data_IF_236716989995
#
_entry.id   IF_236716989995
#
_cell.length_a   1.000
_cell.length_b   1.000
_cell.length_c   1.000
_cell.angle_alpha   90.00
_cell.angle_beta   90.00
_cell.angle_gamma   90.00
#
_symmetry.space_group_name_H-M   'P 1'
#
loop_
_entity.id
_entity.type
_entity.pdbx_description
1 polymer ?
#
# COMPACT_ATOMS: atom_id res chain seq x y z
N UNK A 1 -0.34 -6.50 -11.93
CA UNK A 1 -1.07 -7.14 -11.11
C UNK A 1 -1.28 -6.78 -9.69
N UNK A 2 -2.43 -6.70 -9.29
CA UNK A 2 -2.28 -6.33 -7.97
C UNK A 2 -2.19 -6.62 -7.18
N UNK A 3 -1.88 -5.57 -5.77
CA UNK A 3 -1.04 -6.25 -4.90
C UNK A 3 -2.22 -7.36 -3.95
N UNK A 4 -3.27 -6.12 -3.98
CA UNK A 4 -4.70 -7.10 -3.21
C UNK A 4 -4.46 -8.81 -3.64
N UNK A 5 -4.50 -8.74 -5.13
CA UNK A 5 -4.76 -10.01 -5.44
C UNK A 5 -3.57 -10.89 -5.03
N UNK A 6 -2.36 -10.40 -5.02
CA UNK A 6 -1.35 -11.51 -4.88
C UNK A 6 -1.03 -11.21 -3.44
N UNK A 7 -1.71 -10.93 -2.13
CA UNK A 7 -1.45 -10.43 -0.49
C UNK A 7 -0.39 -12.11 -0.46
N UNK A 8 -0.41 -13.03 -0.50
CA UNK A 8 0.18 -14.22 0.09
C UNK A 8 2.15 -14.09 -1.05
N UNK A 9 2.15 -13.26 -1.82
CA UNK A 9 2.68 -13.30 -1.90
C UNK A 9 4.14 -12.04 -1.92
N UNK A 10 3.60 -11.05 -0.74
CA UNK A 10 3.99 -10.44 0.19
C UNK A 10 4.04 -10.74 1.35
N UNK A 11 5.76 -10.42 1.58
CA UNK A 11 5.65 -10.73 3.40
C UNK A 11 5.39 -9.02 4.37
N UNK A 12 4.72 -9.14 5.51
CA UNK A 12 4.74 -8.47 5.93
C UNK A 12 5.63 -8.09 7.16
N UNK A 13 5.97 -6.64 7.46
CA UNK A 13 6.70 -6.46 8.57
C UNK A 13 7.03 -7.59 9.74
N UNK A 14 5.68 -7.51 9.89
CA UNK A 14 5.68 -8.59 11.47
C UNK A 14 6.07 -9.97 10.73
N UNK A 15 6.34 -10.31 9.79
CA UNK A 15 7.14 -11.39 9.33
C UNK A 15 8.67 -12.07 9.11
N UNK A 16 9.67 -9.81 8.89
CA UNK A 16 10.76 -9.93 8.94
C UNK A 16 11.11 -9.77 10.11
N UNK A 17 10.35 -8.60 10.92
CA UNK A 17 10.62 -8.18 12.05
C UNK A 17 10.13 -8.63 13.30
N UNK A 18 10.32 -9.26 14.26
CA UNK A 18 9.86 -9.96 15.69
C UNK A 18 9.60 -8.53 16.85
N UNK A 19 9.46 -7.14 16.65
CA UNK A 19 9.12 -6.62 17.20
C UNK A 19 7.90 -5.61 16.67
N UNK A 20 7.19 -5.72 17.19
CA UNK A 20 5.79 -5.06 16.90
C UNK A 20 5.78 -3.25 17.08
N UNK A 21 6.29 -2.73 15.60
CA UNK A 21 6.45 -1.85 15.08
C UNK A 21 5.00 -1.15 15.06
N UNK A 22 4.48 0.43 15.07
CA UNK A 22 3.42 0.41 14.64
C UNK A 22 2.97 0.15 13.10
N UNK A 23 4.07 0.14 12.14
CA UNK A 23 3.87 -0.54 11.01
C UNK A 23 3.77 -1.94 10.49
N UNK A 24 3.31 -2.88 11.75
CA UNK A 24 3.62 -4.49 11.45
C UNK A 24 3.44 -4.89 10.58
N UNK A 25 1.70 -4.48 10.48
CA UNK A 25 0.66 -5.25 9.36
C UNK A 25 0.79 -4.68 8.08
N UNK A 26 1.87 -2.96 7.58
CA UNK A 26 2.50 -2.96 6.44
C UNK A 26 3.17 -4.44 5.71
N UNK A 27 3.20 -4.10 4.45
CA UNK A 27 3.94 -5.07 3.82
C UNK A 27 4.96 -4.54 4.03
N UNK A 28 6.29 -5.64 3.61
CA UNK A 28 7.85 -5.11 3.56
C UNK A 28 8.04 -5.31 2.26
N UNK A 29 8.69 -3.39 2.83
CA UNK A 29 9.24 -2.74 1.55
C UNK A 29 10.50 -2.10 1.75
N UNK A 30 11.10 -3.37 1.05
CA UNK A 30 12.86 -3.67 0.90
C UNK A 30 13.45 -2.22 0.74
N UNK A 31 14.66 -1.93 1.82
CA UNK A 31 14.85 -0.29 1.20
C UNK A 31 16.25 -0.98 -0.11
N UNK A 32 16.02 -0.44 -0.93
CA UNK A 32 16.94 -0.41 -2.22
C UNK A 32 17.47 0.92 -2.93
N UNK A 33 18.48 1.32 -3.00
CA UNK A 33 19.12 2.63 -3.76
C UNK A 33 18.94 2.53 -5.17
N UNK A 34 18.06 1.36 -5.88
CA UNK A 34 18.20 1.44 -7.15
C UNK A 34 17.21 2.21 -7.86
N UNK A 35 16.73 3.48 -8.62
CA UNK A 35 15.70 3.98 -9.29
C UNK A 35 14.69 3.12 -9.70
N UNK A 36 15.36 2.56 -10.70
CA UNK A 36 14.91 1.52 -11.65
C UNK A 36 13.92 0.71 -10.91
N UNK A 37 14.48 -0.09 -9.60
CA UNK A 37 13.49 -1.01 -8.89
C UNK A 37 12.43 -0.43 -8.06
N UNK A 38 12.93 1.36 -7.36
CA UNK A 38 11.93 1.74 -6.66
C UNK A 38 11.10 2.30 -7.32
N UNK A 39 11.15 2.34 -8.74
CA UNK A 39 10.30 2.77 -10.12
C UNK A 39 9.37 1.50 -10.64
N UNK A 40 9.94 -0.45 -10.09
CA UNK A 40 9.05 -1.38 -10.70
C UNK A 40 8.11 -1.12 -10.00
N UNK A 41 6.76 -1.95 -10.59
CA UNK A 41 5.62 -2.30 -10.39
C UNK A 41 5.89 -3.16 -8.60
N UNK A 42 6.26 -3.83 -8.40
CA UNK A 42 6.14 -4.78 -7.16
C UNK A 42 6.86 -3.18 -5.81
N UNK A 43 7.71 -2.44 -5.87
CA UNK A 43 8.26 -1.18 -5.11
C UNK A 43 7.24 -0.26 -4.59
N UNK A 44 6.55 0.11 -6.15
CA UNK A 44 5.44 1.23 -6.09
C UNK A 44 4.17 0.20 -5.58
N UNK A 45 3.24 -0.59 -6.07
CA UNK A 45 2.15 -1.43 -5.55
C UNK A 45 2.44 -1.84 -3.86
N UNK A 46 3.71 -1.92 -3.50
CA UNK A 46 3.53 -1.75 -1.38
C UNK A 46 3.70 -0.42 -1.03
N UNK A 47 4.36 0.10 -1.95
CA UNK A 47 4.29 1.53 -1.33
C UNK A 47 2.86 2.38 -1.30
N UNK A 48 2.44 2.13 -2.18
CA UNK A 48 0.72 2.61 -2.73
C UNK A 48 0.10 1.95 -1.17
N UNK A 49 0.06 0.54 -1.33
CA UNK A 49 -0.98 -0.30 -0.38
C UNK A 49 -0.51 0.52 0.98
N UNK A 50 0.54 0.10 1.01
CA UNK A 50 0.68 0.67 2.65
C UNK A 50 0.32 2.17 2.91
N UNK A 51 0.22 3.22 2.28
CA UNK A 51 -0.70 4.45 2.34
C UNK A 51 -2.04 3.84 2.87
N UNK A 52 -2.52 3.10 2.18
CA UNK A 52 -3.54 3.07 1.97
C UNK A 52 -4.05 3.28 3.81
N UNK A 53 -6.03 3.38 3.87
CA UNK A 53 -5.93 3.95 5.15
C UNK A 53 -6.72 2.42 5.18
N UNK A 54 -6.38 1.79 7.31
CA UNK A 54 -6.78 0.95 7.75
C UNK A 54 -8.18 0.44 6.94
N UNK A 55 -9.41 1.34 6.94
CA UNK A 55 -10.71 0.77 6.67
C UNK A 55 -10.76 0.17 4.69
N UNK A 56 -9.75 0.97 4.10
CA UNK A 56 -9.65 0.36 2.60
C UNK A 56 -8.85 -0.72 2.71
N UNK A 57 -7.84 -0.90 3.59
CA UNK A 57 -7.11 -2.41 3.72
C UNK A 57 -7.35 -3.24 3.82
N UNK A 58 -8.54 -3.18 5.01
CA UNK A 58 -9.73 -4.37 5.59
C UNK A 58 -10.71 -4.55 4.48
N UNK A 59 -10.71 -4.00 3.43
CA UNK A 59 -11.93 -4.60 2.46
C UNK A 59 -10.93 -5.49 1.15
N UNK A 60 -9.40 -5.46 1.42
CA UNK A 60 -8.91 -6.25 0.51
C UNK A 60 -9.63 -7.92 0.12
N UNK A 61 -10.14 -8.32 1.07
CA UNK A 61 -10.70 -9.77 0.34
C UNK A 61 -11.79 -9.59 -0.51
N UNK A 62 -12.71 -8.64 -0.49
CA UNK A 62 -13.59 -8.28 -1.68
C UNK A 62 -12.98 -7.44 -2.51
N UNK A 63 -12.86 -8.21 -3.59
CA UNK A 63 -11.03 -7.36 -4.64
C UNK A 63 -12.68 -6.44 -5.63
N UNK A 64 -13.83 -6.94 -5.77
CA UNK A 64 -14.88 -5.96 -6.49
C UNK A 64 -14.79 -4.28 -5.69
N UNK A 65 -15.16 -5.26 -4.74
CA UNK A 65 -15.88 -3.84 -3.40
C UNK A 65 -14.27 -3.07 -3.17
N UNK A 66 -13.55 -3.55 -3.04
CA UNK A 66 -12.04 -2.77 -2.71
C UNK A 66 -11.87 -1.34 -3.88
N UNK A 67 -11.82 -2.23 -4.96
CA UNK A 67 -11.78 -1.16 -6.25
C UNK A 67 -13.14 0.22 -6.21
N UNK A 68 -14.09 -0.16 -6.43
CA UNK A 68 -14.93 0.62 -5.96
C UNK A 68 -14.85 1.89 -4.95
N UNK A 69 -15.00 1.46 -3.76
CA UNK A 69 -14.73 2.32 -2.56
C UNK A 69 -12.61 2.81 -2.92
N UNK A 70 -11.51 2.58 -3.41
CA UNK A 70 -10.68 3.04 -3.99
C UNK A 70 -10.54 4.07 -4.56
N UNK A 71 -11.46 3.63 -5.76
CA UNK A 71 -11.88 4.78 -6.82
C UNK A 71 -12.89 5.81 -6.49
N UNK A 72 -13.45 5.54 -5.22
CA UNK A 72 -14.47 6.97 -4.50
C UNK A 72 -13.20 7.46 -3.83
N UNK A 73 -12.45 6.83 -2.95
CA UNK A 73 -11.52 7.55 -2.35
C UNK A 73 -10.56 8.59 -3.20
N UNK A 74 -9.74 7.96 -3.89
CA UNK A 74 -9.18 9.09 -4.98
C UNK A 74 -9.42 10.08 -5.95
N UNK A 75 -11.07 9.79 -6.04
CA UNK A 75 -11.67 10.92 -6.13
C UNK A 75 -12.20 11.90 -5.16
N UNK A 76 -12.73 11.70 -4.45
CA UNK A 76 -13.25 12.44 -2.85
C UNK A 76 -11.62 12.65 -2.71
N UNK A 77 -10.38 12.53 -2.60
CA UNK A 77 -9.80 13.48 -2.04
C UNK A 77 -8.80 13.45 -3.23
N UNK A 78 -9.05 13.48 -4.67
CA UNK A 78 -8.96 14.50 -5.70
C UNK A 78 -7.21 14.63 -5.73
N UNK A 79 -6.38 13.73 -5.37
CA UNK A 79 -5.09 13.84 -5.48
C UNK A 79 -4.85 14.38 -6.88
N UNK A 80 -3.93 15.27 -7.48
CA UNK A 80 -3.04 15.93 -8.35
C UNK A 80 -1.72 14.86 -8.81
N UNK A 81 -1.31 14.47 -8.12
CA UNK A 81 0.01 13.62 -7.90
C UNK A 81 0.46 12.94 -7.03
N UNK A 82 0.96 11.72 -7.22
CA UNK A 82 1.51 10.55 -6.43
C UNK A 82 2.10 11.13 -5.11
N UNK A 83 3.22 11.96 -5.00
CA UNK A 83 3.41 12.42 -3.91
C UNK A 83 2.77 13.10 -2.53
N UNK A 84 1.24 13.73 -2.88
CA UNK A 84 -0.20 14.38 -2.77
C UNK A 84 -0.44 12.81 -1.91
N UNK A 85 -0.73 12.14 -2.71
CA UNK A 85 -1.48 10.59 -2.04
C UNK A 85 -0.36 10.17 -1.01
N UNK A 86 0.45 10.41 -1.26
CA UNK A 86 1.67 9.86 0.03
C UNK A 86 2.10 10.70 1.23
N UNK A 87 1.40 11.77 1.23
CA UNK A 87 1.31 12.69 2.20
C UNK A 87 -0.20 12.96 2.87
N UNK A 88 -0.73 12.39 2.03
CA UNK A 88 -2.53 12.50 2.96
C UNK A 88 -2.50 12.32 4.13
N UNK A 89 -1.97 10.90 4.40
CA UNK A 89 -2.50 10.40 6.21
C UNK A 89 -1.07 10.51 7.37
N UNK A 90 -0.25 11.96 7.34
CA UNK A 90 0.54 12.26 8.18
C UNK A 90 0.03 13.48 9.32
N UNK A 91 -1.22 13.52 8.84
CA UNK A 91 -1.54 14.59 9.82
C UNK A 91 -2.36 13.81 11.12
#
# INVERSE_FOLDING_TARGET
MSVVKNSDCYVTNSDVHTRNTRFNHDLHLQVVNLTIFQKGEWYSGIKLYNHLPPELKQLSYDIPGFKVVFKKFLITNSFYTAEEYYCWNKH
#
